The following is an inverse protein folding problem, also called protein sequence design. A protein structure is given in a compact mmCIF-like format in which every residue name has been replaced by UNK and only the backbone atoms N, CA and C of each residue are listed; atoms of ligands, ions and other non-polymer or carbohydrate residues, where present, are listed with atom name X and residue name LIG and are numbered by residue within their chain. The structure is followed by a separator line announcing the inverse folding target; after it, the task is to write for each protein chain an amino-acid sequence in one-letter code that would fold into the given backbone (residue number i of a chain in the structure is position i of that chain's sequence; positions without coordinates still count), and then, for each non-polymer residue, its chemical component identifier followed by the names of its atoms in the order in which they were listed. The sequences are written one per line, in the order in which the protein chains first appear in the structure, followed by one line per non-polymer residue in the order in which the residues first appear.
data_IF_384205122844
#
_entry.id   IF_384205122844
#
_cell.length_a   1.000
_cell.length_b   1.000
_cell.length_c   1.000
_cell.angle_alpha   90.00
_cell.angle_beta   90.00
_cell.angle_gamma   90.00
#
_symmetry.space_group_name_H-M   'P 1'
#
loop_
_entity.id
_entity.type
_entity.pdbx_description
1 polymer ?
#
# COMPACT_ATOMS: atom_id res chain seq x y z
N UNK A 1 20.49 12.55 17.32
CA UNK A 1 20.77 13.16 15.64
C UNK A 1 19.86 12.96 14.79
N UNK A 2 19.34 12.08 14.51
CA UNK A 2 18.28 11.86 13.24
C UNK A 2 17.59 12.45 13.22
N UNK A 3 16.39 12.32 14.19
CA UNK A 3 15.13 12.44 14.52
C UNK A 3 14.92 14.28 15.27
N UNK A 4 16.44 14.84 15.94
CA UNK A 4 16.45 16.16 15.91
C UNK A 4 16.49 17.15 15.23
N UNK A 5 16.95 16.67 13.86
CA UNK A 5 16.20 17.90 12.62
C UNK A 5 15.47 17.57 12.08
N UNK A 6 14.63 19.18 11.29
CA UNK A 6 13.57 19.25 10.46
C UNK A 6 14.24 19.45 9.10
N UNK A 7 15.12 19.02 8.71
CA UNK A 7 15.56 19.75 7.07
C UNK A 7 15.42 18.33 6.04
N UNK A 8 16.34 17.06 6.57
CA UNK A 8 16.59 16.13 5.91
C UNK A 8 15.56 14.96 5.98
N UNK A 9 15.54 14.46 4.99
CA UNK A 9 14.62 13.34 5.20
C UNK A 9 13.59 13.27 5.94
N UNK A 10 12.49 13.94 5.57
CA UNK A 10 10.88 14.43 6.41
C UNK A 10 10.42 12.74 6.62
N UNK A 11 10.12 12.57 5.38
CA UNK A 11 9.29 11.38 4.91
C UNK A 11 10.22 10.04 5.62
N UNK A 12 10.88 10.03 6.27
CA UNK A 12 11.71 8.82 6.99
C UNK A 12 11.50 9.17 8.62
N UNK A 13 10.47 10.32 8.77
CA UNK A 13 10.61 10.03 10.35
C UNK A 13 9.72 9.60 11.24
N UNK A 14 8.83 9.10 10.37
CA UNK A 14 8.02 7.72 10.80
C UNK A 14 8.06 6.52 11.07
N UNK A 15 9.64 5.96 10.16
CA UNK A 15 10.65 5.11 10.08
C UNK A 15 11.63 5.05 11.15
N UNK A 16 11.58 6.09 11.37
CA UNK A 16 12.74 6.29 12.48
C UNK A 16 12.06 6.04 13.92
N UNK A 17 11.07 6.77 13.99
CA UNK A 17 10.55 6.61 15.20
C UNK A 17 10.02 5.06 15.29
N UNK A 18 9.74 4.33 14.20
CA UNK A 18 9.00 2.86 14.37
C UNK A 18 9.95 2.19 15.07
N UNK A 19 10.98 2.74 14.24
CA UNK A 19 12.93 2.02 14.81
C UNK A 19 13.11 1.79 15.86
N UNK A 20 12.78 3.06 16.62
CA UNK A 20 13.21 3.09 17.70
C UNK A 20 12.55 3.05 18.79
N UNK A 21 11.16 2.72 19.34
CA UNK A 21 10.23 2.15 19.47
C UNK A 21 10.41 0.67 19.44
N UNK A 22 10.48 0.21 18.59
CA UNK A 22 11.38 -1.23 18.41
C UNK A 22 12.26 -2.26 19.10
N UNK A 23 13.27 -0.37 18.77
CA UNK A 23 14.79 -0.85 19.68
C UNK A 23 14.51 -0.90 21.17
N UNK A 24 14.16 0.23 21.81
CA UNK A 24 13.62 0.27 22.81
C UNK A 24 12.26 -0.77 24.08
N UNK A 25 11.59 -0.86 22.99
CA UNK A 25 10.68 -1.99 23.39
C UNK A 25 11.21 -3.33 23.73
N UNK A 26 11.60 -3.88 22.72
CA UNK A 26 11.99 -5.07 22.47
C UNK A 26 13.42 -5.26 22.82
N UNK A 27 14.26 -4.56 22.18
CA UNK A 27 15.99 -4.96 22.21
C UNK A 27 16.41 -4.69 23.62
N UNK A 28 16.09 -3.17 24.09
CA UNK A 28 16.52 -2.73 25.24
C UNK A 28 15.82 -3.12 26.56
N UNK A 29 14.25 -3.24 26.59
CA UNK A 29 13.29 -3.55 27.32
C UNK A 29 13.19 -2.31 28.30
N UNK A 30 13.28 -0.96 27.55
CA UNK A 30 12.72 0.12 28.24
C UNK A 30 11.72 0.15 27.83
N UNK A 31 10.63 0.23 28.44
CA UNK A 31 8.96 0.40 28.05
C UNK A 31 8.94 1.98 28.34
N UNK A 32 9.17 2.77 29.47
CA UNK A 32 9.12 3.79 29.68
C UNK A 32 9.53 4.95 28.72
N UNK A 33 10.80 4.62 28.06
CA UNK A 33 11.30 5.16 26.93
C UNK A 33 10.70 4.97 25.42
N UNK A 34 10.33 3.75 25.45
CA UNK A 34 9.18 3.08 24.17
C UNK A 34 7.97 3.94 24.25
N UNK A 35 7.55 4.27 25.46
CA UNK A 35 5.84 4.85 25.73
C UNK A 35 6.52 6.82 25.24
N UNK A 36 7.73 7.38 26.07
CA UNK A 36 7.89 8.43 25.54
C UNK A 36 8.27 8.63 23.81
N UNK A 37 8.93 7.95 23.19
CA UNK A 37 9.07 7.86 21.59
C UNK A 37 7.70 8.27 21.03
N UNK A 38 6.86 7.25 21.55
CA UNK A 38 5.25 7.24 20.63
C UNK A 38 4.59 8.66 21.15
N UNK A 39 5.03 8.77 22.29
CA UNK A 39 4.21 10.39 22.44
C UNK A 39 4.58 11.25 21.44
N UNK A 40 6.42 11.03 21.58
CA UNK A 40 6.75 12.26 21.17
C UNK A 40 6.34 12.12 19.05
N UNK A 41 6.29 10.77 19.00
CA UNK A 41 5.70 10.93 17.53
C UNK A 41 4.38 11.51 17.05
N UNK A 42 3.41 11.07 18.50
CA UNK A 42 2.02 11.89 18.05
C UNK A 42 2.18 13.16 17.59
N UNK A 43 3.26 13.87 17.95
CA UNK A 43 3.11 14.97 18.01
C UNK A 43 3.58 15.62 16.81
N UNK A 44 3.74 14.82 16.01
CA UNK A 44 5.10 15.19 14.88
C UNK A 44 4.18 15.01 13.52
N UNK A 45 3.87 16.15 12.40
CA UNK A 45 2.98 16.17 11.39
C UNK A 45 3.80 15.75 10.47
N UNK A 46 5.08 15.66 10.42
CA UNK A 46 5.61 15.11 9.33
C UNK A 46 6.06 13.90 8.93
N UNK A 47 5.22 12.78 9.99
CA UNK A 47 4.64 11.45 10.00
C UNK A 47 3.84 10.89 9.07
N UNK A 48 3.88 10.28 8.20
CA UNK A 48 2.88 9.94 7.03
C UNK A 48 2.51 8.77 8.01
N UNK A 49 0.75 8.46 7.46
CA UNK A 49 -0.29 7.64 8.37
C UNK A 49 0.20 6.22 8.28
N UNK A 50 0.45 6.12 7.27
CA UNK A 50 1.00 4.12 7.52
C UNK A 50 1.82 4.07 8.94
N UNK A 51 2.93 4.81 8.69
CA UNK A 51 3.85 5.08 10.04
C UNK A 51 3.35 4.98 11.17
N UNK A 52 2.00 6.07 11.34
CA UNK A 52 1.23 5.95 12.58
C UNK A 52 0.59 4.94 13.04
N UNK A 53 -0.04 4.24 11.92
CA UNK A 53 -0.66 3.19 12.13
C UNK A 53 0.08 1.90 13.03
N UNK A 54 1.44 2.15 12.47
CA UNK A 54 2.24 0.50 13.00
C UNK A 54 3.02 1.14 14.30
N UNK A 55 2.98 2.36 14.60
CA UNK A 55 3.41 3.12 15.62
C UNK A 55 2.31 2.56 17.15
N UNK A 56 1.06 3.03 16.77
CA UNK A 56 -0.26 2.62 17.37
C UNK A 56 -0.42 1.41 17.63
N UNK A 57 -0.30 0.60 16.61
CA UNK A 57 -1.13 -1.01 16.58
C UNK A 57 0.21 -1.92 17.85
N UNK A 58 1.80 -0.87 17.67
CA UNK A 58 2.87 -1.45 18.67
C UNK A 58 2.64 -0.44 19.95
N UNK A 59 1.99 0.87 20.22
CA UNK A 59 1.54 1.17 21.53
C UNK A 59 0.50 0.55 22.29
N UNK A 60 -0.52 -0.03 21.38
CA UNK A 60 -1.51 -1.54 21.90
C UNK A 60 -0.91 -2.07 22.51
N UNK A 61 0.07 -3.08 21.92
CA UNK A 61 0.96 -4.30 22.28
C UNK A 61 1.48 -3.96 22.98
N UNK A 62 2.26 -2.63 23.23
CA UNK A 62 3.25 -2.51 24.75
C UNK A 62 2.36 -2.05 26.15
N UNK A 63 1.31 -1.42 25.37
CA UNK A 63 0.10 -0.80 27.17
C UNK A 63 -1.36 -1.90 26.76
N UNK A 64 -1.17 -2.97 26.49
CA UNK A 64 -2.33 -4.02 26.77
C UNK A 64 -2.58 -4.25 27.99
N UNK A 65 -1.69 -4.35 28.83
CA UNK A 65 -1.79 -4.21 30.41
C UNK A 65 -2.54 -3.13 31.19
N UNK A 66 -2.26 -1.57 30.60
CA UNK A 66 -2.42 -0.52 30.73
C UNK A 66 -3.40 -0.05 29.99
N UNK A 67 -4.54 -0.35 29.71
CA UNK A 67 -5.32 0.65 29.05
C UNK A 67 -6.09 1.44 29.36
N UNK A 68 -6.06 2.25 30.67
CA UNK A 68 -6.70 2.88 30.59
C UNK A 68 -5.49 4.83 30.44
N UNK A 69 -4.15 4.22 30.08
CA UNK A 69 -3.27 5.02 29.76
C UNK A 69 -3.84 6.24 28.22
N UNK A 70 -3.41 7.55 28.46
CA UNK A 70 -4.08 8.55 27.42
C UNK A 70 -3.77 7.53 26.21
N UNK A 71 -2.39 7.75 25.62
CA UNK A 71 -1.90 6.75 24.34
C UNK A 71 -2.74 5.67 24.30
N UNK A 72 -2.73 4.97 24.69
CA UNK A 72 -3.89 3.29 24.28
C UNK A 72 -5.16 3.82 24.08
N UNK A 73 -5.74 5.39 24.42
CA UNK A 73 -7.22 4.75 23.90
C UNK A 73 -6.79 5.97 22.90
N UNK A 74 -5.81 7.33 22.83
CA UNK A 74 -5.61 7.63 21.27
C UNK A 74 -5.38 6.93 20.16
N UNK A 75 -4.46 5.55 20.53
CA UNK A 75 -3.84 4.62 19.66
C UNK A 75 -5.29 3.39 19.15
N UNK A 76 -6.28 3.39 20.26
CA UNK A 76 -7.49 2.68 19.84
C UNK A 76 -8.22 3.56 19.09
N UNK A 77 -8.68 4.81 19.11
CA UNK A 77 -9.57 5.88 18.57
C UNK A 77 -8.93 5.80 17.24
N UNK A 78 -7.34 6.19 17.00
CA UNK A 78 -7.30 6.24 15.51
C UNK A 78 -7.32 5.50 15.21
N UNK A 79 -6.92 3.95 15.67
CA UNK A 79 -7.29 2.76 14.56
C UNK A 79 -8.73 2.18 14.19
N UNK A 80 -9.62 2.43 15.26
CA UNK A 80 -11.34 2.04 14.81
C UNK A 80 -11.43 3.05 13.98
N UNK A 81 -11.10 4.06 13.78
CA UNK A 81 -11.60 4.96 12.95
C UNK A 81 -11.43 4.49 11.44
N UNK A 82 -10.12 4.04 11.01
CA UNK A 82 -9.93 3.29 10.31
C UNK A 82 -10.96 1.80 9.92
N UNK A 83 -11.31 2.27 8.38
CA UNK A 83 -12.75 1.22 7.36
C UNK A 83 -12.10 -0.38 7.62
N UNK A 84 -12.63 -1.13 7.95
CA UNK A 84 -12.27 -2.72 8.18
C UNK A 84 -12.58 -3.83 7.37
N UNK A 85 -11.39 -3.78 6.40
CA UNK A 85 -11.87 -4.47 4.74
C UNK A 85 -12.33 -5.70 5.06
N UNK A 86 -13.41 -6.22 4.37
CA UNK A 86 -14.26 -7.47 4.90
C UNK A 86 -13.13 -8.26 3.99
N UNK A 87 -12.98 -9.61 4.93
CA UNK A 87 -12.27 -10.81 4.86
C UNK A 87 -12.83 -11.77 4.62
N UNK A 88 -12.26 -12.32 3.50
CA UNK A 88 -12.77 -13.67 2.71
C UNK A 88 -11.44 -14.70 2.49
N UNK A 89 -11.94 -16.22 3.42
CA UNK A 89 -10.98 -16.86 3.66
C UNK A 89 -11.04 -17.95 2.57
N UNK A 90 -10.42 -18.14 1.54
CA UNK A 90 -10.46 -19.06 0.60
C UNK A 90 -9.37 -20.24 0.97
N UNK A 91 -9.75 -21.51 1.11
CA UNK A 91 -9.02 -22.77 1.21
C UNK A 91 -8.45 -23.59 0.01
N UNK A 92 -7.32 -24.13 -0.18
CA UNK A 92 -6.77 -25.26 -1.12
C UNK A 92 -5.56 -26.39 -0.93
N UNK A 93 -4.92 -27.19 -1.61
CA UNK A 93 -4.52 -27.80 -1.16
C UNK A 93 -2.88 -27.41 -1.51
N UNK A 94 -2.69 -26.88 -0.50
CA UNK A 94 -0.67 -26.58 -0.67
C UNK A 94 0.20 -27.66 -1.58
N UNK A 95 0.56 -27.81 -1.62
CA UNK A 95 1.73 -28.38 -2.81
C UNK A 95 3.15 -28.49 -1.92
N UNK A 96 3.61 -29.87 -0.96
CA UNK A 96 5.09 -29.64 -0.32
C UNK A 96 6.11 -29.65 -1.46
N UNK A 97 6.97 -28.40 -1.81
CA UNK A 97 7.82 -28.71 -2.23
C UNK A 97 9.29 -29.03 -1.27
N UNK A 98 9.89 -30.00 -2.18
CA UNK A 98 10.66 -31.10 -1.40
C UNK A 98 12.44 -29.45 -1.41
N UNK A 99 12.28 -28.95 -2.53
CA UNK A 99 13.30 -27.75 -2.37
C UNK A 99 13.17 -26.78 -1.05
N UNK A 100 14.69 -26.77 -0.73
CA UNK A 100 14.72 -25.53 0.46
C UNK A 100 14.59 -24.06 0.29
N UNK A 101 14.48 -24.12 -1.33
CA UNK A 101 14.74 -23.08 -2.11
C UNK A 101 13.79 -22.39 -3.22
N UNK A 102 12.54 -23.08 -2.38
CA UNK A 102 11.38 -22.01 -3.09
C UNK A 102 10.30 -21.47 -1.67
N UNK A 103 10.66 -20.19 -1.59
CA UNK A 103 10.15 -19.21 -0.30
C UNK A 103 8.49 -18.68 -0.61
N UNK A 104 7.65 -19.47 -1.75
CA UNK A 104 6.44 -18.97 -1.86
C UNK A 104 5.73 -20.23 -1.96
N UNK A 105 4.51 -20.02 -1.21
CA UNK A 105 3.57 -20.72 -1.36
C UNK A 105 3.01 -21.42 -2.52
N UNK A 106 3.10 -22.76 -2.87
CA UNK A 106 2.08 -22.93 -4.48
C UNK A 106 1.12 -23.85 -3.87
N UNK A 107 -0.15 -23.79 -4.95
CA UNK A 107 -1.50 -24.31 -4.78
C UNK A 107 -1.42 -25.09 -6.41
N UNK A 108 -2.19 -26.00 -5.93
CA UNK A 108 -3.09 -27.15 -7.29
C UNK A 108 -4.22 -26.38 -7.45
N UNK A 109 -4.70 -25.56 -8.25
CA UNK A 109 -5.77 -25.02 -8.90
C UNK A 109 -6.50 -26.01 -10.04
N UNK A 110 -7.83 -26.17 -10.35
CA UNK A 110 -8.29 -27.23 -10.63
C UNK A 110 -9.47 -25.60 -11.95
N UNK A 111 -8.89 -25.85 -13.39
CA UNK A 111 -9.68 -25.53 -13.99
C UNK A 111 -10.48 -26.50 -14.42
N UNK A 112 -12.16 -26.05 -15.30
CA UNK A 112 -12.70 -26.29 -15.79
C UNK A 112 -12.94 -26.04 -17.29
N UNK A 113 -12.44 -27.08 -17.83
CA UNK A 113 -12.81 -26.66 -20.00
C UNK A 113 -13.95 -27.67 -20.69
N UNK A 114 -14.20 -26.88 -21.58
CA UNK A 114 -14.99 -27.70 -22.60
C UNK A 114 -13.87 -28.53 -23.74
N UNK A 115 -14.07 -30.03 -23.60
CA UNK A 115 -12.91 -30.56 -24.71
C UNK A 115 -14.02 -30.58 -26.03
N UNK A 116 -13.24 -30.98 -27.25
CA UNK A 116 -13.92 -30.88 -28.58
C UNK A 116 -15.00 -32.09 -28.49
N UNK A 117 -15.52 -32.73 -27.66
CA UNK A 117 -16.85 -33.34 -27.28
C UNK A 117 -17.87 -32.93 -26.78
N UNK A 118 -17.57 -31.18 -26.25
CA UNK A 118 -18.09 -30.92 -25.20
C UNK A 118 -18.48 -31.38 -23.54
N UNK A 119 -17.52 -32.24 -23.69
CA UNK A 119 -17.29 -32.75 -22.40
C UNK A 119 -16.74 -31.86 -21.18
N UNK A 120 -16.67 -31.98 -20.19
CA UNK A 120 -16.07 -31.33 -19.36
C UNK A 120 -14.45 -31.91 -18.52
N UNK A 121 -13.53 -31.25 -19.29
CA UNK A 121 -12.08 -31.44 -19.09
C UNK A 121 -11.50 -31.06 -17.81
N UNK A 122 -11.72 -31.57 -16.57
CA UNK A 122 -10.95 -31.17 -14.80
C UNK A 122 -8.96 -30.85 -15.43
N UNK A 123 -8.59 -29.92 -15.40
CA UNK A 123 -7.21 -29.80 -15.47
C UNK A 123 -6.42 -29.58 -14.14
N UNK A 124 -5.58 -29.78 -13.71
CA UNK A 124 -5.10 -29.77 -12.32
C UNK A 124 -3.65 -28.87 -13.20
N UNK A 125 -3.50 -27.78 -12.10
CA UNK A 125 -2.82 -26.52 -12.39
C UNK A 125 -1.43 -26.07 -11.35
N UNK A 126 -0.43 -25.90 -11.57
CA UNK A 126 -0.10 -25.62 -9.59
C UNK A 126 0.29 -23.71 -10.13
N UNK A 127 0.00 -23.57 -8.92
CA UNK A 127 -0.43 -21.88 -9.49
C UNK A 127 0.47 -21.16 -8.23
N UNK A 128 0.33 -19.60 -7.99
CA UNK A 128 0.83 -19.08 -6.67
C UNK A 128 -0.41 -18.97 -5.79
N UNK A 129 -0.56 -18.51 -4.65
CA UNK A 129 -1.77 -17.82 -3.69
C UNK A 129 -2.70 -16.69 -4.88
N UNK A 130 -2.19 -16.09 -5.74
CA UNK A 130 -2.80 -15.03 -6.25
C UNK A 130 -3.14 -15.37 -7.65
N UNK A 131 -2.36 -16.10 -8.11
CA UNK A 131 -3.25 -16.70 -9.61
C UNK A 131 -4.90 -18.01 -8.92
N UNK A 132 -3.98 -18.70 -7.65
CA UNK A 132 -5.56 -19.30 -7.16
C UNK A 132 -6.39 -18.53 -6.64
N UNK A 133 -6.32 -16.97 -6.15
CA UNK A 133 -7.08 -16.66 -5.64
C UNK A 133 -7.64 -15.77 -6.88
N UNK A 134 -7.51 -15.46 -8.13
CA UNK A 134 -8.06 -14.96 -9.01
C UNK A 134 -8.84 -16.20 -9.93
N UNK A 135 -8.57 -17.99 -9.39
CA UNK A 135 -9.72 -18.61 -10.19
C UNK A 135 -10.92 -19.28 -9.42
N UNK A 136 -10.46 -19.03 -8.17
CA UNK A 136 -11.62 -18.64 -7.46
C UNK A 136 -12.63 -17.45 -7.40
N UNK A 137 -12.30 -16.65 -7.96
CA UNK A 137 -12.67 -15.52 -8.23
C UNK A 137 -13.78 -16.02 -9.45
N UNK A 138 -12.83 -16.23 -10.40
CA UNK A 138 -13.50 -16.63 -12.19
C UNK A 138 -14.89 -17.53 -11.56
N UNK A 139 -14.29 -18.73 -10.51
CA UNK A 139 -15.38 -19.89 -11.08
C UNK A 139 -16.81 -19.25 -10.04
N UNK A 140 -16.43 -19.26 -8.82
CA UNK A 140 -17.05 -18.78 -7.68
C UNK A 140 -18.00 -17.64 -8.14
N UNK A 141 -17.59 -16.38 -8.25
CA UNK A 141 -18.61 -15.19 -8.68
C UNK A 141 -18.36 -14.83 -10.27
N UNK A 142 -17.81 -15.81 -11.30
CA UNK A 142 -18.19 -14.95 -12.30
C UNK A 142 -17.54 -13.86 -12.98
N UNK A 143 -16.32 -13.39 -12.33
CA UNK A 143 -15.23 -12.69 -13.17
C UNK A 143 -14.45 -13.08 -14.02
N UNK A 144 -14.77 -13.15 -15.06
CA UNK A 144 -14.03 -13.68 -16.27
C UNK A 144 -12.63 -12.99 -16.56
N UNK A 145 -12.66 -11.54 -16.11
CA UNK A 145 -11.04 -11.25 -16.17
C UNK A 145 -10.78 -10.65 -14.56
N UNK A 146 -9.01 -10.98 -14.38
CA UNK A 146 -8.82 -10.19 -13.33
C UNK A 146 -7.33 -10.30 -13.59
N UNK A 147 -6.32 -9.26 -13.05
CA UNK A 147 -5.17 -8.91 -13.44
C UNK A 147 -4.24 -9.31 -11.56
N UNK A 148 -3.26 -9.62 -11.54
CA UNK A 148 -2.48 -9.61 -10.30
C UNK A 148 -1.76 -9.01 -10.72
N UNK A 149 -1.40 -7.30 -10.23
CA UNK A 149 -0.14 -6.57 -10.90
C UNK A 149 0.06 -5.54 -9.73
N UNK A 150 -0.39 -5.81 -8.39
CA UNK A 150 -0.16 -5.07 -7.30
C UNK A 150 -0.47 -3.63 -7.69
N UNK A 151 0.20 -2.28 -7.15
CA UNK A 151 0.30 -1.07 -7.57
C UNK A 151 0.51 -0.89 -9.08
N UNK A 152 0.69 -1.30 -10.00
CA UNK A 152 1.49 -1.35 -11.67
C UNK A 152 -0.23 -0.50 -11.83
N UNK A 153 -1.35 -1.44 -12.47
CA UNK A 153 -2.42 -1.07 -12.76
C UNK A 153 -2.67 0.52 -12.28
N UNK A 154 -2.55 1.05 -11.29
CA UNK A 154 -3.20 2.54 -10.83
C UNK A 154 -1.98 3.66 -11.15
N UNK A 155 -0.47 2.87 -10.90
CA UNK A 155 0.52 3.63 -11.68
C UNK A 155 0.52 4.19 -13.08
N UNK A 156 -0.19 3.25 -13.59
CA UNK A 156 -0.39 3.00 -15.20
C UNK A 156 -1.72 3.68 -15.75
N UNK A 157 -2.71 3.73 -15.34
CA UNK A 157 -3.70 4.61 -14.98
C UNK A 157 -3.52 6.31 -14.99
N UNK A 158 -2.53 6.61 -13.90
CA UNK A 158 -1.93 7.75 -13.56
C UNK A 158 -1.18 8.11 -14.30
N UNK A 159 -0.44 7.42 -15.11
CA UNK A 159 0.53 8.26 -16.17
C UNK A 159 -0.54 8.07 -17.65
N UNK A 160 -0.96 7.63 -17.70
CA UNK A 160 -2.38 7.79 -18.36
C UNK A 160 -3.10 9.12 -18.57
N UNK A 161 -3.68 8.92 -17.72
CA UNK A 161 -4.69 10.24 -17.43
C UNK A 161 -4.34 11.59 -16.76
N UNK A 162 -2.83 11.45 -16.36
CA UNK A 162 -2.18 12.83 -16.24
C UNK A 162 -0.94 12.98 -16.93
N UNK A 163 -0.52 12.04 -17.73
CA UNK A 163 0.71 12.75 -18.37
C UNK A 163 1.22 14.16 -18.81
N UNK A 164 0.21 14.69 -19.38
CA UNK A 164 0.45 15.95 -20.11
C UNK A 164 0.46 16.84 -18.59
N UNK A 165 -0.05 16.43 -17.19
CA UNK A 165 0.21 17.17 -16.23
C UNK A 165 1.38 16.91 -15.49
N UNK A 166 1.76 15.67 -15.56
CA UNK A 166 2.93 15.39 -15.26
C UNK A 166 4.49 15.60 -15.76
N UNK A 167 4.39 15.97 -16.87
CA UNK A 167 4.85 16.75 -18.20
C UNK A 167 5.03 17.78 -17.98
N UNK A 168 3.93 18.96 -17.71
CA UNK A 168 3.86 20.33 -17.60
C UNK A 168 5.21 20.95 -17.21
N UNK A 169 5.37 22.68 -17.49
CA UNK A 169 6.59 23.19 -17.48
C UNK A 169 6.57 23.69 -15.81
N UNK A 170 7.60 22.85 -15.35
CA UNK A 170 7.57 23.94 -13.63
C UNK A 170 8.86 23.33 -13.89
N UNK A 171 9.32 24.65 -12.97
CA UNK A 171 10.62 24.89 -12.65
C UNK A 171 10.97 24.34 -11.84
N UNK A 172 12.83 23.38 -12.50
CA UNK A 172 13.48 22.84 -11.49
C UNK A 172 12.90 21.21 -11.49
N UNK A 173 12.22 20.91 -12.47
CA UNK A 173 11.68 19.66 -12.50
C UNK A 173 12.31 18.81 -13.75
N UNK A 174 13.38 19.00 -14.75
CA UNK A 174 13.66 18.91 -15.49
C UNK A 174 14.96 19.31 -15.66
N UNK A 175 16.25 18.53 -16.38
CA UNK A 175 17.27 18.69 -15.85
C UNK A 175 17.88 18.10 -17.16
N UNK A 176 17.78 17.45 -17.59
CA UNK A 176 17.78 17.01 -19.13
C UNK A 176 16.69 16.31 -19.44
N UNK A 177 17.27 15.97 -21.29
CA UNK A 177 16.17 15.26 -22.01
C UNK A 177 16.05 14.08 -21.93
N UNK A 178 16.63 13.10 -21.57
CA UNK A 178 16.69 11.69 -21.03
C UNK A 178 15.73 11.19 -19.67
N UNK A 179 15.50 12.51 -19.12
CA UNK A 179 14.41 12.49 -17.84
C UNK A 179 12.95 11.34 -17.91
N UNK A 180 12.96 10.14 -17.65
CA UNK A 180 11.63 9.29 -18.17
C UNK A 180 10.40 10.02 -17.02
N UNK A 181 10.88 10.88 -16.01
CA UNK A 181 9.51 11.73 -15.19
C UNK A 181 10.13 12.66 -14.66
N UNK A 182 9.39 13.85 -14.01
CA UNK A 182 9.90 14.45 -13.17
C UNK A 182 10.55 14.53 -11.99
N UNK A 183 11.71 15.30 -11.56
CA UNK A 183 12.50 14.86 -10.29
C UNK A 183 11.95 15.29 -9.15
N UNK A 184 10.54 16.08 -9.24
CA UNK A 184 9.46 16.04 -7.78
C UNK A 184 8.49 14.70 -7.70
N UNK A 185 8.59 14.11 -8.45
CA UNK A 185 7.43 13.03 -8.42
C UNK A 185 6.89 12.42 -7.27
N UNK A 186 8.06 12.55 -6.77
CA UNK A 186 7.68 11.44 -5.39
C UNK A 186 7.93 12.26 -4.51
N UNK A 187 7.52 13.81 -4.26
CA UNK A 187 8.06 14.68 -3.06
C UNK A 187 6.73 15.52 -3.01
N UNK A 188 6.42 16.27 -1.72
CA UNK A 188 5.13 17.05 -1.13
C UNK A 188 5.13 17.91 -2.44
N UNK A 189 5.87 18.67 -3.18
CA UNK A 189 6.34 19.61 -4.00
C UNK A 189 5.27 19.54 -5.00
N UNK A 190 5.30 18.01 -5.64
CA UNK A 190 4.84 17.75 -7.07
C UNK A 190 3.12 17.92 -7.17
N UNK A 191 2.48 17.90 -6.15
CA UNK A 191 1.18 18.18 -6.22
C UNK A 191 1.09 19.64 -6.01
N UNK A 192 2.00 20.19 -5.18
CA UNK A 192 1.77 21.47 -4.80
C UNK A 192 1.80 22.50 -6.18
N UNK A 193 2.73 22.02 -6.84
CA UNK A 193 3.27 23.16 -8.18
C UNK A 193 2.15 22.91 -9.44
N UNK A 194 1.39 21.76 -9.03
CA UNK A 194 0.45 21.34 -10.35
C UNK A 194 -1.00 21.15 -9.71
N UNK A 195 -1.04 22.15 -8.29
CA UNK A 195 -2.79 21.53 -7.48
C UNK A 195 -4.03 21.70 -8.14
N UNK A 196 -3.66 23.12 -9.45
CA UNK A 196 -5.04 23.60 -10.19
C UNK A 196 -5.27 22.34 -11.51
N UNK A 197 -4.09 22.33 -11.92
CA UNK A 197 -4.27 21.22 -13.19
C UNK A 197 -4.55 19.91 -12.87
N UNK A 198 -4.48 19.36 -11.38
CA UNK A 198 -4.39 17.97 -10.74
C UNK A 198 -6.12 17.96 -10.36
N UNK A 199 -6.25 19.00 -9.46
CA UNK A 199 -7.77 19.30 -9.29
C UNK A 199 -8.63 19.31 -10.48
N UNK A 200 -8.65 19.72 -10.95
CA UNK A 200 -9.33 20.43 -12.28
C UNK A 200 -9.18 18.77 -13.35
N UNK A 201 -8.34 17.83 -14.05
CA UNK A 201 -8.18 16.45 -14.38
C UNK A 201 -9.32 15.61 -13.66
N UNK A 202 -9.30 15.58 -11.83
CA UNK A 202 -9.92 14.99 -11.21
C UNK A 202 -11.25 15.59 -11.24
N UNK A 203 -11.44 16.28 -11.44
CA UNK A 203 -12.71 16.87 -11.08
C UNK A 203 -13.66 16.10 -12.90
N UNK A 204 -12.88 16.46 -13.68
CA UNK A 204 -13.15 15.91 -15.13
C UNK A 204 -13.45 14.35 -14.96
N UNK A 205 -12.58 13.74 -13.92
CA UNK A 205 -12.63 12.31 -14.01
C UNK A 205 -13.63 12.15 -13.41
N UNK A 206 -14.01 12.41 -12.53
CA UNK A 206 -15.38 12.14 -11.48
C UNK A 206 -16.67 12.79 -11.85
N UNK A 207 -17.11 13.28 -12.88
CA UNK A 207 -18.08 14.12 -13.05
C UNK A 207 -18.26 13.24 -14.98
N UNK A 208 -17.48 13.19 -15.78
CA UNK A 208 -17.03 12.34 -16.95
C UNK A 208 -18.25 11.23 -17.35
N UNK A 209 -19.31 10.80 -17.47
CA UNK A 209 -19.87 9.58 -18.17
C UNK A 209 -19.23 9.10 -18.72
N UNK A 210 -18.92 9.34 -19.80
CA UNK A 210 -17.84 8.44 -20.71
C UNK A 210 -17.04 9.30 -21.29
N UNK A 211 -15.87 8.79 -21.92
CA UNK A 211 -15.02 9.92 -22.68
C UNK A 211 -14.45 11.13 -21.72
N UNK A 212 -13.08 11.20 -21.51
CA UNK A 212 -12.64 12.01 -20.78
C UNK A 212 -11.08 12.22 -22.14
N UNK A 213 -11.57 13.44 -22.96
CA UNK A 213 -10.72 13.59 -23.93
C UNK A 213 -9.39 13.93 -23.09
N UNK A 214 -8.27 13.15 -23.21
CA UNK A 214 -7.16 13.41 -22.58
C UNK A 214 -6.53 13.76 -23.31
N UNK A 215 -6.61 14.74 -24.19
CA UNK A 215 -5.65 16.03 -24.77
C UNK A 215 -6.26 17.20 -25.48
N UNK A 216 -6.15 18.45 -24.52
CA UNK A 216 -6.44 19.67 -24.91
C UNK A 216 -4.90 20.32 -26.29
#
# INVERSE_FOLDING_TARGET
LLLEQNKYSLNYRGHWYNRLTIMYANKLKQIDRAIEIINLSSQDTNILEHYQYSIYKRCLRILSKNKQHELYQKATDFINNLHNPEILTISGKRIKTNSSQITHSKFETTNFSLDENNSIRKTSIISNVENYALNYYSTNFGYSHGLFAEGAPFLTLYGLFFWDIAFSDVKNTFFSQYQIKPFDLFSARYYSARKHLIDCRLNILLTSPYQVKIFC
#
